data_IF_761107410286
#
_entry.id   IF_761107410286
#
_cell.length_a   1.000
_cell.length_b   1.000
_cell.length_c   1.000
_cell.angle_alpha   90.00
_cell.angle_beta   90.00
_cell.angle_gamma   90.00
#
_symmetry.space_group_name_H-M   'P 1'
#
loop_
_entity.id
_entity.type
_entity.pdbx_description
1 polymer ?
#
# COMPACT_ATOMS: atom_id res chain seq x y z
N UNK A 1 -2.69 18.75 -12.53
CA UNK A 1 -3.46 17.69 -11.95
C UNK A 1 -2.69 16.94 -12.25
N UNK A 2 -2.25 16.24 -10.97
CA UNK A 2 -1.25 15.01 -10.02
C UNK A 2 -1.48 13.98 -10.63
N UNK A 3 -0.43 13.52 -10.60
CA UNK A 3 -0.76 11.56 -11.40
C UNK A 3 -1.68 11.37 -10.03
N UNK A 4 -1.93 11.29 -9.06
CA UNK A 4 -3.33 10.96 -8.36
C UNK A 4 -4.51 11.41 -9.41
N UNK A 5 -4.52 12.71 -9.06
CA UNK A 5 -5.57 12.84 -9.99
C UNK A 5 -6.16 12.00 -11.21
N UNK A 6 -5.12 11.98 -11.98
CA UNK A 6 -5.18 11.65 -13.22
C UNK A 6 -5.81 9.96 -12.93
N UNK A 7 -5.13 9.09 -12.36
CA UNK A 7 -5.73 7.61 -11.82
C UNK A 7 -6.53 7.74 -11.83
N UNK A 8 -7.12 8.31 -10.59
CA UNK A 8 -8.71 8.98 -10.13
C UNK A 8 -9.35 8.89 -11.28
N UNK A 9 -9.53 10.06 -12.20
CA UNK A 9 -10.03 10.11 -13.20
C UNK A 9 -10.02 8.98 -14.30
N UNK A 10 -9.19 8.29 -14.19
CA UNK A 10 -9.20 7.25 -15.15
C UNK A 10 -10.55 5.88 -14.79
N UNK A 11 -9.74 5.80 -13.34
CA UNK A 11 -10.62 4.74 -12.53
C UNK A 11 -12.34 4.98 -12.62
N UNK A 12 -12.48 6.65 -12.22
CA UNK A 12 -13.49 7.24 -12.48
C UNK A 12 -14.46 7.19 -14.06
N UNK A 13 -14.18 6.91 -15.17
CA UNK A 13 -14.26 7.03 -16.17
C UNK A 13 -14.57 5.62 -17.03
N UNK A 14 -14.01 4.40 -16.03
CA UNK A 14 -14.20 2.95 -16.25
C UNK A 14 -12.89 2.18 -16.55
N UNK A 15 -11.45 3.30 -16.98
CA UNK A 15 -10.49 2.55 -16.99
C UNK A 15 -9.90 1.65 -15.73
N UNK A 16 -9.57 0.28 -16.20
CA UNK A 16 -8.21 -0.24 -15.23
C UNK A 16 -7.00 0.76 -15.66
N UNK A 17 -6.07 1.03 -14.70
CA UNK A 17 -4.54 1.46 -14.41
C UNK A 17 -3.97 0.58 -13.34
N UNK A 18 -2.65 0.25 -13.99
CA UNK A 18 -2.36 -0.63 -13.56
C UNK A 18 -0.23 -0.47 -14.06
N UNK A 19 0.38 -0.80 -13.16
CA UNK A 19 1.68 -0.72 -13.45
C UNK A 19 2.22 -2.17 -13.37
N UNK A 20 2.78 -2.57 -14.88
CA UNK A 20 3.18 -3.89 -14.66
C UNK A 20 4.39 -4.20 -15.38
N UNK A 21 5.77 -4.36 -14.51
CA UNK A 21 7.01 -4.50 -15.21
C UNK A 21 7.85 -3.07 -15.83
N UNK A 22 7.09 -2.13 -14.65
CA UNK A 22 7.39 -0.73 -14.91
C UNK A 22 6.78 0.34 -16.50
N UNK A 23 5.60 -0.76 -17.35
CA UNK A 23 4.98 -0.26 -17.94
C UNK A 23 3.45 0.04 -17.50
N UNK A 24 2.93 0.84 -18.29
CA UNK A 24 1.41 1.23 -17.69
C UNK A 24 0.61 0.57 -18.54
N UNK A 25 -0.25 0.05 -17.95
CA UNK A 25 -1.27 -1.17 -18.61
C UNK A 25 -2.21 -0.35 -18.31
N UNK A 26 -3.21 -0.06 -19.17
CA UNK A 26 -4.65 0.46 -19.23
C UNK A 26 -5.61 -0.28 -20.06
N UNK A 27 -6.78 -0.72 -19.10
CA UNK A 27 -7.91 -1.33 -20.09
C UNK A 27 -9.02 -0.86 -19.60
N UNK A 28 -10.30 -0.88 -21.07
CA UNK A 28 -10.08 -0.90 -22.27
C UNK A 28 -9.11 0.38 -22.54
N UNK A 29 -7.96 -0.38 -23.97
CA UNK A 29 -7.51 0.42 -24.68
C UNK A 29 -7.95 1.32 -25.70
N UNK A 30 -9.05 1.33 -26.12
CA UNK A 30 -9.64 1.46 -27.55
C UNK A 30 -10.21 2.61 -27.22
N UNK A 31 -10.78 3.09 -26.64
CA UNK A 31 -11.51 3.83 -26.54
C UNK A 31 -10.31 5.29 -25.22
N UNK A 32 -9.91 5.30 -25.24
CA UNK A 32 -8.78 6.47 -24.68
C UNK A 32 -8.73 7.39 -25.38
N UNK A 33 -9.36 8.97 -24.73
CA UNK A 33 -9.46 10.08 -25.84
C UNK A 33 -7.70 10.35 -25.82
N UNK A 34 -7.38 10.98 -27.16
CA UNK A 34 -6.49 11.65 -27.28
C UNK A 34 -5.89 12.59 -26.10
N UNK A 35 -6.89 13.59 -26.01
CA UNK A 35 -6.25 14.62 -24.79
C UNK A 35 -5.77 13.61 -23.01
N UNK A 36 -6.60 12.45 -23.02
CA UNK A 36 -5.83 11.37 -21.84
C UNK A 36 -4.84 10.66 -22.02
N UNK A 37 -4.82 9.90 -23.35
CA UNK A 37 -3.33 9.95 -23.92
C UNK A 37 -2.00 11.21 -23.77
N UNK A 38 -2.50 11.96 -24.20
CA UNK A 38 -1.34 13.28 -23.97
C UNK A 38 -0.99 13.40 -22.21
N UNK A 39 -1.88 13.41 -21.79
CA UNK A 39 -2.02 13.87 -20.15
C UNK A 39 -0.96 12.47 -19.48
N UNK A 40 -1.97 11.08 -19.83
CA UNK A 40 -1.08 10.04 -19.29
C UNK A 40 0.49 10.39 -19.71
N UNK A 41 0.70 10.74 -20.77
CA UNK A 41 2.19 10.33 -21.51
C UNK A 41 3.06 12.13 -20.96
N UNK A 42 2.58 12.81 -20.75
CA UNK A 42 3.33 13.77 -19.81
C UNK A 42 3.65 13.51 -18.44
N UNK A 43 2.61 12.97 -17.34
CA UNK A 43 2.99 12.51 -16.18
C UNK A 43 3.15 11.24 -16.13
N UNK A 44 3.71 9.92 -17.12
CA UNK A 44 3.55 8.75 -17.16
C UNK A 44 4.51 7.89 -15.77
N UNK A 45 5.83 8.99 -15.82
CA UNK A 45 6.87 8.12 -14.41
C UNK A 45 6.53 8.94 -13.44
N UNK A 46 5.40 9.98 -12.93
CA UNK A 46 4.77 10.16 -11.56
C UNK A 46 3.54 9.18 -11.56
N UNK A 47 2.61 8.68 -12.82
CA UNK A 47 1.73 7.65 -12.80
C UNK A 47 1.97 6.03 -12.34
N UNK A 48 3.41 5.85 -12.62
CA UNK A 48 4.17 4.42 -12.75
C UNK A 48 4.45 4.58 -11.26
N UNK A 49 4.62 5.76 -10.71
CA UNK A 49 5.88 5.93 -9.27
C UNK A 49 4.48 5.88 -8.11
N UNK A 50 3.57 6.17 -8.94
CA UNK A 50 2.39 6.03 -7.76
C UNK A 50 1.49 4.89 -7.83
N UNK A 51 1.01 4.23 -9.10
CA UNK A 51 1.04 2.91 -9.02
C UNK A 51 1.50 1.71 -7.86
N UNK A 52 3.19 1.88 -8.27
CA UNK A 52 4.04 1.22 -7.74
C UNK A 52 4.02 1.11 -6.73
N UNK A 53 3.71 2.84 -5.88
CA UNK A 53 3.61 2.76 -4.57
C UNK A 53 1.94 2.05 -3.96
N UNK A 54 1.13 2.11 -4.39
CA UNK A 54 -0.07 1.61 -4.31
C UNK A 54 -0.01 -0.13 -4.38
N UNK A 55 0.90 -0.53 -5.44
CA UNK A 55 1.10 -1.84 -5.71
C UNK A 55 1.44 -2.52 -4.40
N UNK A 56 2.72 -1.69 -4.07
CA UNK A 56 3.74 -2.06 -2.49
C UNK A 56 2.50 -2.28 -1.43
N UNK A 57 1.49 -1.34 -1.34
CA UNK A 57 1.00 -0.97 0.10
C UNK A 57 -0.32 -2.27 -0.20
N UNK A 58 -0.47 -2.68 -1.17
CA UNK A 58 -1.75 -3.46 -1.40
C UNK A 58 -0.87 -4.86 -1.10
N UNK A 59 -0.11 -5.19 -1.43
CA UNK A 59 0.91 -6.44 -1.32
C UNK A 59 1.32 -6.84 0.26
N UNK A 60 1.83 -5.65 0.94
CA UNK A 60 2.05 -5.89 2.32
C UNK A 60 0.59 -6.02 3.01
N UNK A 61 -0.39 -4.98 2.73
CA UNK A 61 -1.95 -5.69 3.19
C UNK A 61 -2.22 -7.27 2.95
N UNK A 62 -1.77 -8.07 1.65
CA UNK A 62 -2.18 -9.18 1.49
C UNK A 62 -0.78 -10.12 2.80
N UNK A 63 0.11 -9.17 2.56
CA UNK A 63 0.91 -10.38 3.40
C UNK A 63 1.06 -10.56 4.97
N UNK A 64 0.11 -9.24 5.54
CA UNK A 64 -0.67 -9.53 6.76
C UNK A 64 -1.69 -10.33 7.47
N UNK A 65 -2.63 -10.41 6.02
CA UNK A 65 -3.51 -11.04 6.26
C UNK A 65 -2.99 -12.69 6.02
N UNK A 66 -1.87 -12.79 5.12
CA UNK A 66 -1.85 -14.30 5.19
C UNK A 66 -0.74 -14.89 6.22
N UNK A 67 -0.32 -13.69 6.69
CA UNK A 67 0.11 -14.39 8.23
C UNK A 67 -0.85 -14.43 9.17
N UNK A 68 -2.17 -13.84 9.04
CA UNK A 68 -3.22 -13.98 9.62
C UNK A 68 -3.80 -15.27 9.81
N UNK A 69 -3.93 -15.57 8.43
CA UNK A 69 -4.58 -16.88 7.97
C UNK A 69 -3.86 -17.90 8.62
N UNK A 70 -1.87 -17.90 8.29
CA UNK A 70 -1.35 -19.02 8.69
C UNK A 70 -1.53 -19.56 9.85
N UNK A 71 -1.82 -18.52 11.05
CA UNK A 71 -1.80 -18.64 12.56
C UNK A 71 -3.12 -17.94 13.16
N UNK A 72 -4.51 -19.55 12.65
CA UNK A 72 -5.54 -19.41 13.55
C UNK A 72 -5.85 -18.84 15.03
N UNK A 73 -4.47 -19.12 16.13
CA UNK A 73 -4.79 -18.55 17.60
C UNK A 73 -4.28 -17.04 17.57
N UNK A 74 -3.62 -16.41 16.62
CA UNK A 74 -2.94 -15.33 16.95
C UNK A 74 -4.00 -14.28 16.70
N UNK A 75 -4.30 -13.31 17.44
CA UNK A 75 -5.02 -11.85 16.93
C UNK A 75 -4.42 -10.80 16.13
N UNK A 76 -3.24 -10.65 16.07
CA UNK A 76 -2.84 -9.49 15.40
C UNK A 76 -1.33 -10.53 14.37
N UNK A 77 -1.23 -9.91 13.34
CA UNK A 77 -0.07 -9.96 12.29
C UNK A 77 0.69 -8.63 11.97
N UNK A 78 1.69 -8.65 11.64
CA UNK A 78 2.31 -7.16 11.94
C UNK A 78 3.45 -7.61 10.85
N UNK A 79 3.46 -6.83 9.71
CA UNK A 79 4.72 -6.57 8.91
C UNK A 79 5.63 -5.44 9.09
N UNK A 80 6.96 -5.08 9.05
CA UNK A 80 7.56 -4.17 8.77
C UNK A 80 8.37 -3.93 7.43
N UNK A 81 8.41 -2.80 6.78
CA UNK A 81 8.49 -2.64 5.79
C UNK A 81 10.11 -1.71 5.78
N UNK A 82 11.07 -1.76 5.49
CA UNK A 82 12.30 -0.88 5.88
C UNK A 82 12.81 0.03 4.81
N UNK A 83 12.49 -0.86 3.27
CA UNK A 83 13.34 -0.55 2.18
C UNK A 83 12.41 -0.07 1.33
N UNK A 84 10.91 0.00 1.37
CA UNK A 84 10.02 0.79 0.39
C UNK A 84 9.91 2.46 0.84
N UNK A 85 10.06 2.99 1.84
CA UNK A 85 10.39 4.61 2.13
C UNK A 85 11.93 4.77 2.49
N UNK A 86 12.40 5.15 1.93
CA UNK A 86 13.91 5.99 2.60
C UNK A 86 14.09 6.42 3.63
N UNK A 87 12.61 7.45 4.66
CA UNK A 87 12.72 8.21 5.38
C UNK A 87 11.60 7.24 6.79
N UNK A 88 11.29 6.60 5.74
CA UNK A 88 10.13 5.76 6.89
C UNK A 88 10.22 4.51 7.04
N UNK A 89 9.77 3.38 8.27
CA UNK A 89 9.56 2.42 8.63
C UNK A 89 8.02 2.27 7.93
N UNK A 90 7.57 0.87 7.31
CA UNK A 90 5.95 1.41 7.18
C UNK A 90 5.87 -0.14 7.71
N UNK A 91 4.72 0.09 9.08
CA UNK A 91 4.82 -0.93 10.11
C UNK A 91 2.94 -1.42 9.42
N UNK A 92 2.69 -2.35 9.29
CA UNK A 92 1.30 -3.08 8.26
C UNK A 92 0.86 -3.65 9.59
N UNK A 93 -0.16 -3.68 9.96
CA UNK A 93 -1.02 -4.46 10.71
C UNK A 93 -2.25 -4.89 10.56
N UNK A 94 -2.67 -6.25 10.69
CA UNK A 94 -3.45 -6.66 10.56
C UNK A 94 -4.10 -7.61 11.80
N UNK A 95 -5.59 -6.70 12.23
CA UNK A 95 -6.58 -7.43 13.46
C UNK A 95 -7.54 -8.17 13.49
N UNK A 96 -7.64 -9.79 13.90
CA UNK A 96 -8.41 -10.67 13.38
C UNK A 96 -9.62 -10.09 13.86
N UNK A 97 -10.03 -9.48 15.08
CA UNK A 97 -11.08 -9.52 15.92
C UNK A 97 -12.60 -8.40 15.43
N UNK A 98 -11.63 -7.27 14.67
CA UNK A 98 -12.49 -6.71 13.32
C UNK A 98 -12.08 -6.15 11.81
N UNK A 99 -11.59 -7.60 11.40
CA UNK A 99 -10.91 -8.22 10.12
C UNK A 99 -10.34 -6.83 9.35
N UNK A 100 -9.88 -5.80 9.81
CA UNK A 100 -8.66 -4.59 9.18
C UNK A 100 -7.26 -4.67 9.27
N UNK A 101 -7.18 -3.65 8.43
CA UNK A 101 -5.71 -3.84 8.54
C UNK A 101 -5.46 -2.40 8.73
N UNK A 102 -4.32 -1.77 8.63
CA UNK A 102 -3.83 -0.64 8.71
C UNK A 102 -2.02 -0.48 8.44
N UNK A 103 -1.68 1.02 8.11
CA UNK A 103 -0.37 1.05 7.74
C UNK A 103 0.08 2.27 8.43
N UNK A 104 0.93 1.92 9.12
CA UNK A 104 1.88 3.23 9.80
C UNK A 104 2.78 3.37 9.61
N UNK A 105 3.19 5.15 9.57
CA UNK A 105 4.48 5.70 9.08
C UNK A 105 5.59 6.11 10.26
N UNK A 106 6.66 5.53 10.43
CA UNK A 106 7.59 5.53 11.71
C UNK A 106 8.58 5.87 11.14
N UNK A 107 9.56 7.26 11.78
CA UNK A 107 10.46 7.94 10.58
C UNK A 107 11.61 6.71 11.20
N UNK A 108 12.25 6.36 10.07
CA UNK A 108 13.60 5.41 10.87
C UNK A 108 14.50 6.00 12.02
N UNK A 109 14.78 6.99 11.86
CA UNK A 109 15.14 7.65 12.67
C UNK A 109 15.01 7.61 14.43
N UNK A 110 13.36 7.23 14.17
CA UNK A 110 12.72 6.56 16.01
C UNK A 110 12.19 5.31 16.18
N UNK A 111 12.80 4.64 14.67
CA UNK A 111 12.38 2.94 14.94
C UNK A 111 13.13 2.29 15.56
N UNK A 112 12.94 1.50 16.65
CA UNK A 112 13.24 0.50 17.28
C UNK A 112 11.94 -0.97 17.16
N UNK A 113 12.65 -2.01 16.57
CA UNK A 113 12.25 -3.42 16.40
C UNK A 113 11.79 -3.79 18.10
N UNK A 114 12.93 -3.53 18.63
CA UNK A 114 12.36 -4.42 20.42
C UNK A 114 11.78 -3.44 21.04
N UNK A 115 11.74 -2.27 21.06
CA UNK A 115 10.93 -1.52 21.78
C UNK A 115 9.85 -0.89 21.23
N UNK A 116 9.00 -1.61 19.87
CA UNK A 116 7.66 -1.82 19.09
C UNK A 116 7.31 -3.33 19.64
N UNK A 117 8.26 -3.84 19.94
CA UNK A 117 7.83 -5.40 20.32
C UNK A 117 7.02 -5.22 21.61
N UNK A 118 8.17 -4.79 22.76
CA UNK A 118 8.23 -4.32 24.06
C UNK A 118 6.77 -3.69 24.20
N UNK A 119 6.30 -2.46 23.24
CA UNK A 119 4.95 -2.04 23.32
C UNK A 119 3.46 -2.42 23.12
N UNK A 120 4.15 -3.41 22.09
CA UNK A 120 2.88 -4.09 21.66
C UNK A 120 2.54 -5.53 22.81
N UNK A 121 3.68 -5.77 23.35
CA UNK A 121 3.46 -6.59 24.21
C UNK A 121 2.92 -6.30 25.71
N UNK A 122 2.91 -4.84 26.05
CA UNK A 122 2.44 -4.24 27.15
C UNK A 122 1.30 -3.74 27.63
N UNK A 123 0.87 -3.41 26.06
CA UNK A 123 -0.54 -2.65 25.54
C UNK A 123 -1.62 -3.23 24.99
N UNK A 124 -0.65 -4.67 24.02
CA UNK A 124 -1.79 -5.38 23.70
C UNK A 124 -2.66 -6.37 24.85
N UNK A 125 -2.24 -6.83 26.03
CA UNK A 125 -2.53 -7.41 27.32
C UNK A 125 -3.56 -6.24 27.55
N UNK A 126 -4.01 -4.97 27.67
CA UNK A 126 -4.57 -3.75 28.64
C UNK A 126 -6.40 -3.78 27.73
N UNK A 127 -6.73 -5.07 27.08
CA UNK A 127 -7.69 -5.22 26.36
C UNK A 127 -9.19 -6.52 27.42
N UNK A 128 -9.50 -6.16 28.35
CA UNK A 128 -10.26 -7.12 29.04
C UNK A 128 -12.10 -6.52 29.32
#
# INVERSE_FOLDING_TARGET
MGAPDLIFELRRKGYSIMADGGILDISPADNIPPELVKAIRQSKAAILTELLREARAEWRRQKVIAMLDAAPGTQRAIYTDTDSDPHNVILTVAVRACQQTCEMLIPKVKYDPWQLLELIERLGQTTH
#
